data_IF_321644003431
#
_entry.id   IF_321644003431
#
_cell.length_a   1.000
_cell.length_b   1.000
_cell.length_c   1.000
_cell.angle_alpha   90.00
_cell.angle_beta   90.00
_cell.angle_gamma   90.00
#
_symmetry.space_group_name_H-M   'P 1'
#
loop_
_entity.id
_entity.type
_entity.pdbx_description
1 polymer ?
2 non-polymer ?
#
# COMPACT_ATOMS: atom_id res chain seq x y z
N UNK A 1 1.26 -0.34 19.06
CA UNK A 1 -0.01 0.26 18.69
C UNK A 1 -0.22 1.60 19.36
N UNK A 2 -0.56 2.62 18.57
CA UNK A 2 -0.79 3.97 19.09
C UNK A 2 -1.78 4.72 18.22
N UNK A 3 -2.09 5.95 18.62
CA UNK A 3 -3.03 6.78 17.88
C UNK A 3 -2.63 8.25 17.94
N UNK A 4 -2.81 8.97 16.84
CA UNK A 4 -2.46 10.38 16.77
C UNK A 4 -3.38 11.11 15.81
N UNK A 5 -3.29 12.45 15.81
CA UNK A 5 -4.11 13.27 14.93
C UNK A 5 -3.25 14.09 13.98
N UNK A 6 -2.05 13.59 13.69
CA UNK A 6 -1.13 14.28 12.80
C UNK A 6 -0.73 13.39 11.63
N UNK A 7 -1.73 12.91 10.89
CA UNK A 7 -1.49 12.05 9.74
C UNK A 7 -2.05 12.67 8.47
N UNK A 8 -1.37 13.71 7.97
CA UNK A 8 -1.77 14.42 6.74
C UNK A 8 -1.58 13.56 5.50
N UNK A 9 -1.81 14.16 4.33
CA UNK A 9 -1.67 13.46 3.06
C UNK A 9 -1.01 14.35 2.01
N UNK A 10 -0.41 13.74 1.01
CA UNK A 10 0.25 14.49 -0.06
C UNK A 10 0.02 13.82 -1.41
N UNK A 11 0.06 14.62 -2.47
CA UNK A 11 -0.14 14.11 -3.82
C UNK A 11 1.18 13.95 -4.56
N UNK A 12 1.33 12.85 -5.28
CA UNK A 12 2.55 12.59 -6.03
C UNK A 12 2.25 11.95 -7.38
N UNK A 13 2.73 12.58 -8.45
CA UNK A 13 2.51 12.08 -9.80
C UNK A 13 3.70 11.26 -10.28
N UNK A 14 3.44 10.05 -10.73
CA UNK A 14 4.50 9.16 -11.22
C UNK A 14 4.24 8.76 -12.68
N UNK A 15 5.29 8.77 -13.48
CA UNK A 15 5.18 8.40 -14.89
C UNK A 15 5.33 6.90 -15.08
N UNK A 16 4.24 6.24 -15.46
CA UNK A 16 4.26 4.80 -15.67
C UNK A 16 5.08 4.44 -16.91
N UNK A 17 6.27 3.90 -16.68
CA UNK A 17 7.16 3.51 -17.78
C UNK A 17 6.61 2.28 -18.51
N UNK A 18 5.60 1.65 -17.93
CA UNK A 18 4.99 0.47 -18.53
C UNK A 18 4.17 0.85 -19.75
N UNK A 19 3.21 1.76 -19.56
CA UNK A 19 2.35 2.21 -20.65
C UNK A 19 2.57 3.68 -20.95
N UNK A 20 3.72 4.20 -20.51
CA UNK A 20 4.05 5.60 -20.73
C UNK A 20 2.89 6.51 -20.34
N UNK A 21 2.15 6.09 -19.31
CA UNK A 21 1.00 6.86 -18.83
C UNK A 21 1.31 7.52 -17.49
N UNK A 22 0.99 8.80 -17.37
CA UNK A 22 1.23 9.55 -16.15
C UNK A 22 -0.08 9.78 -15.39
N UNK A 23 -0.01 9.72 -14.06
CA UNK A 23 -1.18 9.92 -13.22
C UNK A 23 -0.78 10.36 -11.82
N UNK A 24 -1.66 11.12 -11.17
CA UNK A 24 -1.40 11.62 -9.83
C UNK A 24 -2.18 10.81 -8.79
N UNK A 25 -1.57 10.63 -7.63
CA UNK A 25 -2.20 9.88 -6.55
C UNK A 25 -1.89 10.51 -5.19
N UNK A 26 -2.91 10.62 -4.34
CA UNK A 26 -2.75 11.20 -3.02
C UNK A 26 -2.84 10.13 -1.93
N UNK A 27 -1.86 10.10 -1.04
CA UNK A 27 -1.84 9.13 0.04
C UNK A 27 -1.31 9.76 1.33
N UNK A 28 -1.56 9.10 2.45
CA UNK A 28 -1.10 9.61 3.75
C UNK A 28 0.42 9.76 3.77
N UNK A 29 0.87 10.94 4.17
CA UNK A 29 2.30 11.22 4.23
C UNK A 29 3.00 10.29 5.23
N UNK A 30 2.30 10.01 6.34
CA UNK A 30 2.85 9.14 7.37
C UNK A 30 2.96 7.70 6.87
N UNK A 31 1.96 7.26 6.11
CA UNK A 31 1.94 5.91 5.56
C UNK A 31 2.98 5.76 4.45
N UNK A 32 3.21 6.84 3.71
CA UNK A 32 4.17 6.83 2.62
C UNK A 32 5.59 6.94 3.13
N UNK A 33 5.82 7.89 4.03
CA UNK A 33 7.14 8.10 4.60
C UNK A 33 7.51 6.98 5.57
N UNK A 34 6.51 6.51 6.32
CA UNK A 34 6.72 5.45 7.29
C UNK A 34 5.68 4.34 7.11
N UNK A 35 5.77 3.62 5.99
CA UNK A 35 4.84 2.55 5.72
C UNK A 35 4.77 2.19 4.25
N UNK A 36 3.89 1.26 3.90
CA UNK A 36 3.74 0.83 2.52
C UNK A 36 2.62 1.58 1.82
N UNK A 37 2.82 1.87 0.54
CA UNK A 37 1.82 2.59 -0.24
C UNK A 37 1.69 2.00 -1.65
N UNK A 38 0.45 1.74 -2.05
CA UNK A 38 0.18 1.17 -3.37
C UNK A 38 -0.72 2.09 -4.18
N UNK A 39 -0.37 2.30 -5.45
CA UNK A 39 -1.16 3.14 -6.33
C UNK A 39 -1.44 2.45 -7.66
N UNK A 40 -2.67 2.58 -8.15
CA UNK A 40 -3.05 1.97 -9.42
C UNK A 40 -3.03 3.00 -10.55
N UNK A 41 -2.51 2.58 -11.70
CA UNK A 41 -2.43 3.47 -12.86
C UNK A 41 -3.67 3.32 -13.74
N UNK A 42 -4.43 4.41 -13.90
CA UNK A 42 -5.64 4.43 -14.70
C UNK A 42 -5.35 4.31 -16.19
N UNK A 43 -4.85 3.16 -16.60
CA UNK A 43 -4.52 2.91 -18.00
C UNK A 43 -4.14 1.45 -18.22
N UNK A 44 -3.41 0.88 -17.27
CA UNK A 44 -2.98 -0.51 -17.37
C UNK A 44 -3.57 -1.34 -16.23
N UNK A 45 -4.50 -0.74 -15.49
CA UNK A 45 -5.15 -1.43 -14.37
C UNK A 45 -4.15 -2.31 -13.62
N UNK A 46 -3.35 -1.68 -12.76
CA UNK A 46 -2.36 -2.41 -11.98
C UNK A 46 -1.76 -1.53 -10.90
N UNK A 47 -1.56 -2.10 -9.72
CA UNK A 47 -0.99 -1.36 -8.60
C UNK A 47 0.52 -1.51 -8.55
N UNK A 48 1.22 -0.42 -8.23
CA UNK A 48 2.68 -0.44 -8.15
C UNK A 48 3.15 0.11 -6.81
N UNK A 49 4.30 -0.39 -6.36
CA UNK A 49 4.87 0.05 -5.09
C UNK A 49 5.65 1.35 -5.26
N UNK A 50 5.43 2.29 -4.35
CA UNK A 50 6.12 3.57 -4.40
C UNK A 50 7.08 3.73 -3.22
N UNK A 51 6.64 3.31 -2.04
CA UNK A 51 7.46 3.40 -0.84
C UNK A 51 7.16 2.25 0.12
N UNK A 52 7.99 1.21 0.08
CA UNK A 52 7.82 0.05 0.94
C UNK A 52 8.64 0.20 2.22
N UNK A 53 7.94 0.33 3.34
CA UNK A 53 8.61 0.47 4.63
C UNK A 53 8.25 -0.68 5.56
N UNK A 54 7.11 -1.33 5.29
CA UNK A 54 6.66 -2.45 6.09
C UNK A 54 7.17 -3.77 5.53
N UNK A 55 7.79 -3.71 4.36
CA UNK A 55 8.33 -4.91 3.71
C UNK A 55 7.28 -6.00 3.64
N UNK A 56 6.08 -5.64 3.19
CA UNK A 56 4.99 -6.60 3.08
C UNK A 56 5.18 -7.52 1.87
N UNK A 57 5.44 -6.91 0.72
CA UNK A 57 5.64 -7.66 -0.52
C UNK A 57 7.06 -8.22 -0.58
N UNK A 58 7.95 -7.67 0.24
CA UNK A 58 9.34 -8.12 0.28
C UNK A 58 9.42 -9.59 0.69
N UNK A 59 8.34 -10.10 1.29
CA UNK A 59 8.29 -11.49 1.73
C UNK A 59 7.88 -12.40 0.57
N UNK A 60 7.71 -11.81 -0.61
CA UNK A 60 7.32 -12.57 -1.79
C UNK A 60 6.41 -13.74 -1.41
N UNK A 61 5.45 -13.47 -0.52
CA UNK A 61 4.52 -14.51 -0.08
C UNK A 61 3.16 -13.89 0.27
N UNK A 62 2.93 -12.68 -0.21
CA UNK A 62 1.67 -11.98 0.04
C UNK A 62 1.16 -11.28 -1.22
N UNK A 63 -0.14 -11.40 -1.47
CA UNK A 63 -0.74 -10.78 -2.64
C UNK A 63 -1.48 -9.50 -2.27
N UNK A 64 -1.71 -8.64 -3.27
CA UNK A 64 -2.40 -7.37 -3.04
C UNK A 64 -3.76 -7.60 -2.40
N UNK A 65 -4.38 -8.73 -2.73
CA UNK A 65 -5.69 -9.07 -2.19
C UNK A 65 -5.61 -9.31 -0.68
N UNK A 66 -4.53 -9.94 -0.25
CA UNK A 66 -4.33 -10.24 1.17
C UNK A 66 -4.22 -8.96 1.98
N UNK A 67 -3.48 -8.00 1.46
CA UNK A 67 -3.29 -6.72 2.14
C UNK A 67 -4.63 -6.04 2.40
N UNK A 68 -5.55 -6.18 1.46
CA UNK A 68 -6.88 -5.59 1.59
C UNK A 68 -7.71 -6.33 2.63
N UNK A 69 -7.60 -7.66 2.62
CA UNK A 69 -8.35 -8.49 3.56
C UNK A 69 -7.95 -8.16 5.01
N UNK A 70 -6.73 -7.67 5.18
CA UNK A 70 -6.23 -7.32 6.50
C UNK A 70 -6.81 -5.97 6.96
N UNK A 71 -7.01 -5.07 6.02
CA UNK A 71 -7.55 -3.75 6.33
C UNK A 71 -9.07 -3.80 6.44
N UNK A 72 -9.73 -4.14 5.33
CA UNK A 72 -11.18 -4.21 5.32
C UNK A 72 -11.77 -3.78 3.99
N UNK A 73 -10.98 -3.08 3.19
CA UNK A 73 -11.44 -2.60 1.89
C UNK A 73 -12.03 -3.75 1.07
N UNK A 74 -13.35 -3.74 0.91
CA UNK A 74 -14.03 -4.78 0.15
C UNK A 74 -13.97 -4.49 -1.34
N UNK A 75 -14.13 -3.21 -1.70
CA UNK A 75 -14.09 -2.80 -3.10
C UNK A 75 -12.66 -2.61 -3.58
N UNK A 76 -12.40 -3.01 -4.81
CA UNK A 76 -11.07 -2.89 -5.40
C UNK A 76 -11.08 -1.94 -6.59
N UNK A 77 -12.24 -1.79 -7.22
CA UNK A 77 -12.39 -0.92 -8.37
C UNK A 77 -12.90 0.45 -7.94
N UNK A 78 -12.69 0.80 -6.69
CA UNK A 78 -13.13 2.09 -6.15
C UNK A 78 -12.06 3.16 -6.38
N UNK A 79 -10.99 3.09 -5.58
CA UNK A 79 -9.90 4.05 -5.68
C UNK A 79 -8.64 3.40 -6.25
N UNK A 80 -8.52 2.09 -6.03
CA UNK A 80 -7.37 1.37 -6.53
C UNK A 80 -6.08 1.78 -5.83
N UNK A 81 -6.21 2.36 -4.64
CA UNK A 81 -5.06 2.79 -3.88
C UNK A 81 -5.25 2.50 -2.39
N UNK A 82 -4.20 2.01 -1.75
CA UNK A 82 -4.26 1.69 -0.32
C UNK A 82 -2.97 2.11 0.38
N UNK A 83 -3.09 2.51 1.64
CA UNK A 83 -1.95 2.94 2.43
C UNK A 83 -1.85 2.16 3.73
N UNK A 84 -0.64 1.77 4.11
CA UNK A 84 -0.42 1.02 5.34
C UNK A 84 0.69 1.65 6.17
N UNK A 85 0.40 1.88 7.45
CA UNK A 85 1.38 2.48 8.36
C UNK A 85 1.76 1.51 9.47
N UNK A 86 0.92 0.50 9.68
CA UNK A 86 1.17 -0.50 10.72
C UNK A 86 0.49 -1.81 10.38
N UNK A 87 1.21 -2.70 9.70
CA UNK A 87 0.67 -3.99 9.30
C UNK A 87 0.22 -4.79 10.54
N UNK A 88 -0.73 -5.71 10.32
CA UNK A 88 -1.27 -6.55 11.39
C UNK A 88 -0.25 -7.57 11.89
N UNK A 89 -0.72 -8.50 12.72
CA UNK A 89 0.16 -9.53 13.27
C UNK A 89 -0.12 -10.88 12.62
N UNK A 90 -1.32 -11.03 12.08
CA UNK A 90 -1.71 -12.28 11.43
C UNK A 90 -0.98 -12.47 10.11
N UNK A 91 -0.62 -11.34 9.49
CA UNK A 91 0.09 -11.38 8.21
C UNK A 91 1.56 -11.73 8.43
N UNK A 92 2.26 -10.91 9.20
CA UNK A 92 3.67 -11.14 9.48
C UNK A 92 3.90 -12.56 10.00
N UNK A 93 2.89 -13.11 10.65
CA UNK A 93 2.98 -14.47 11.19
C UNK A 93 3.33 -15.46 10.09
N UNK A 94 2.63 -15.37 8.97
CA UNK A 94 2.87 -16.27 7.85
C UNK A 94 4.26 -16.06 7.26
N UNK A 95 4.82 -14.89 7.49
CA UNK A 95 6.15 -14.55 6.99
C UNK A 95 7.23 -14.97 7.98
N UNK A 96 6.82 -15.22 9.22
CA UNK A 96 7.76 -15.63 10.25
C UNK A 96 7.35 -16.92 10.93
N UNK A 97 7.12 -17.97 10.14
CA UNK A 97 6.71 -19.25 10.67
C UNK A 97 7.76 -20.32 10.37
N UNK A 98 8.40 -20.22 9.21
CA UNK A 98 9.42 -21.17 8.80
C UNK A 98 10.67 -21.02 9.66
N UNK A 99 10.98 -19.78 10.02
CA UNK A 99 12.16 -19.50 10.84
C UNK A 99 11.76 -19.28 12.31
N UNK A 100 12.24 -20.16 13.18
CA UNK A 100 11.94 -20.05 14.61
C UNK A 100 13.09 -20.60 15.44
X LIG B 1 0.32 2.38 -16.33
#
# INVERSE_FOLDING_TARGET
GSHMVDKPKMMIAFTCKKCNTRSSHTMSKQAYEKGTVLISCPHCKVRHLIADHLKIFHDHHVTVEQLMKANGEQVSQDVGDLEFEDIPDSLKDVLGKYAK
ZN ZN
#
